data_IF_271845450080
#
_entry.id   IF_271845450080
#
_cell.length_a   1.000
_cell.length_b   1.000
_cell.length_c   1.000
_cell.angle_alpha   90.00
_cell.angle_beta   90.00
_cell.angle_gamma   90.00
#
_symmetry.space_group_name_H-M   'P 1'
#
loop_
_entity.id
_entity.type
_entity.pdbx_description
1 polymer ?
#
# COMPACT_ATOMS: atom_id res chain seq x y z
N UNK A 1 -46.40 26.60 31.83
CA UNK A 1 -45.26 26.97 33.00
C UNK A 1 -44.25 27.10 32.35
N UNK A 2 -43.51 28.00 31.92
CA UNK A 2 -42.49 28.47 31.84
C UNK A 2 -41.40 28.25 32.35
N UNK A 3 -40.51 28.31 31.39
CA UNK A 3 -39.07 28.54 31.78
C UNK A 3 -38.63 29.54 31.96
N UNK A 4 -37.86 30.24 33.09
CA UNK A 4 -37.06 31.32 33.60
C UNK A 4 -35.81 31.82 32.64
N UNK A 5 -36.16 32.91 31.27
CA UNK A 5 -35.26 33.20 30.88
C UNK A 5 -34.52 34.06 31.67
N UNK A 6 -33.01 33.97 31.83
CA UNK A 6 -32.54 35.55 33.16
C UNK A 6 -32.02 36.35 31.86
N UNK A 7 -32.57 37.48 31.77
CA UNK A 7 -32.35 38.42 31.30
C UNK A 7 -30.59 38.93 32.17
N UNK A 8 -29.49 39.79 31.24
CA UNK A 8 -28.94 40.19 31.97
C UNK A 8 -29.10 41.67 31.08
N UNK A 9 -29.03 42.86 31.91
CA UNK A 9 -29.24 43.84 31.29
C UNK A 9 -27.83 45.12 31.40
N UNK A 10 -26.75 44.74 29.78
CA UNK A 10 -25.72 45.98 29.75
C UNK A 10 -26.27 46.96 29.66
N UNK A 11 -25.80 47.61 31.06
CA UNK A 11 -25.81 49.43 31.06
C UNK A 11 -24.40 49.74 30.03
N UNK A 12 -25.06 50.06 28.58
CA UNK A 12 -23.87 50.92 27.86
C UNK A 12 -24.24 52.37 28.30
N UNK A 13 -23.09 53.03 28.30
CA UNK A 13 -23.28 54.38 28.20
C UNK A 13 -23.68 55.07 26.68
N UNK A 14 -24.81 55.63 26.54
CA UNK A 14 -25.48 56.82 26.12
C UNK A 14 -24.98 56.74 24.44
N UNK A 15 -23.12 57.24 24.07
CA UNK A 15 -22.67 57.12 23.34
C UNK A 15 -22.14 55.86 22.14
N UNK A 16 -22.91 54.37 22.55
CA UNK A 16 -22.78 53.64 21.95
C UNK A 16 -23.79 52.77 21.11
N UNK A 17 -24.80 53.44 21.35
CA UNK A 17 -26.52 52.87 20.98
C UNK A 17 -26.42 52.30 19.54
N UNK A 18 -26.48 51.02 18.98
CA UNK A 18 -26.32 51.23 17.20
C UNK A 18 -27.93 51.20 16.98
N UNK A 19 -27.50 52.12 15.92
CA UNK A 19 -29.08 51.95 14.46
C UNK A 19 -29.26 50.78 14.27
N UNK A 20 -30.45 49.95 14.99
CA UNK A 20 -31.02 48.74 14.07
C UNK A 20 -32.08 49.33 12.86
N UNK A 21 -31.83 48.68 12.06
CA UNK A 21 -32.14 48.21 10.33
C UNK A 21 -33.22 47.08 10.23
N UNK A 22 -34.34 46.75 10.64
CA UNK A 22 -35.33 45.70 10.17
C UNK A 22 -35.27 44.98 8.66
N UNK A 23 -34.71 43.93 8.57
CA UNK A 23 -35.00 42.99 7.56
C UNK A 23 -36.15 42.00 8.05
N UNK A 24 -36.90 41.80 6.93
CA UNK A 24 -38.02 40.81 7.25
C UNK A 24 -37.89 40.02 6.03
N UNK A 25 -37.85 38.24 6.33
CA UNK A 25 -38.17 37.40 5.67
C UNK A 25 -39.71 36.41 5.54
N UNK A 26 -39.70 35.43 4.57
CA UNK A 26 -41.25 34.92 4.81
C UNK A 26 -41.44 33.68 5.28
N UNK A 27 -40.71 33.23 6.27
CA UNK A 27 -40.83 32.56 7.11
C UNK A 27 -40.88 32.70 8.70
N UNK A 28 -40.78 33.75 9.31
CA UNK A 28 -41.35 34.56 10.43
C UNK A 28 -40.40 34.19 11.76
N UNK A 29 -39.44 33.64 11.54
CA UNK A 29 -37.87 33.96 12.47
C UNK A 29 -37.15 35.04 12.49
N UNK A 30 -37.11 36.49 13.39
CA UNK A 30 -36.18 37.29 13.04
C UNK A 30 -35.19 37.10 13.85
N UNK A 31 -34.07 37.36 12.74
CA UNK A 31 -32.65 37.69 13.58
C UNK A 31 -31.60 38.34 13.31
N UNK A 32 -30.86 39.26 14.31
CA UNK A 32 -30.18 40.48 13.93
C UNK A 32 -28.70 40.12 13.57
N UNK A 33 -28.09 40.78 12.53
CA UNK A 33 -26.76 40.27 12.44
C UNK A 33 -25.96 41.87 13.16
N UNK A 34 -25.10 41.51 13.75
CA UNK A 34 -24.46 42.56 14.59
C UNK A 34 -22.60 42.55 13.81
N UNK A 35 -22.38 43.57 13.31
CA UNK A 35 -21.40 43.50 12.39
C UNK A 35 -20.29 43.79 13.63
N UNK A 36 -19.06 43.63 14.10
CA UNK A 36 -18.35 44.51 14.61
C UNK A 36 -17.23 44.75 14.13
N UNK A 37 -16.89 46.17 13.75
CA UNK A 37 -15.49 46.45 13.20
C UNK A 37 -14.12 46.82 14.38
N UNK A 38 -13.95 46.04 14.64
CA UNK A 38 -12.78 46.45 15.79
C UNK A 38 -11.50 47.02 15.51
N UNK A 39 -11.83 48.22 16.24
CA UNK A 39 -10.28 49.52 16.33
C UNK A 39 -9.80 49.76 17.38
N UNK A 40 -8.68 49.18 17.90
CA UNK A 40 -8.18 49.48 19.05
C UNK A 40 -8.04 50.98 19.22
N UNK A 41 -8.65 51.23 20.51
CA UNK A 41 -7.80 52.72 21.16
C UNK A 41 -7.20 52.34 22.86
N UNK A 42 -6.55 52.23 22.65
CA UNK A 42 -5.70 52.13 24.20
C UNK A 42 -6.14 53.74 24.75
N UNK A 43 -6.84 53.10 26.35
CA UNK A 43 -6.56 54.60 27.25
C UNK A 43 -6.38 53.88 28.30
N UNK A 44 -5.32 54.83 28.86
CA UNK A 44 -4.63 54.73 29.99
C UNK A 44 -5.22 54.92 31.39
N UNK A 45 -5.17 54.29 32.23
CA UNK A 45 -5.50 55.27 33.70
C UNK A 45 -4.87 53.87 34.48
N UNK A 46 -4.18 54.38 35.51
CA UNK A 46 -2.71 53.50 36.36
C UNK A 46 -3.26 53.46 37.32
N UNK A 47 -3.17 52.32 37.81
CA UNK A 47 -2.71 52.30 39.90
C UNK A 47 -1.75 50.84 39.98
N UNK A 48 -1.09 50.66 40.86
CA UNK A 48 0.62 49.94 40.95
C UNK A 48 -0.26 48.67 41.48
N UNK A 49 0.05 47.67 41.26
CA UNK A 49 0.58 46.79 41.83
C UNK A 49 1.31 45.54 41.22
N UNK A 50 2.78 45.17 41.79
CA UNK A 50 3.97 44.32 40.96
C UNK A 50 3.58 42.66 40.12
N UNK A 51 3.32 42.90 39.05
CA UNK A 51 3.40 42.17 38.16
C UNK A 51 4.35 42.21 36.79
N UNK A 52 5.44 41.52 36.41
CA UNK A 52 6.27 41.37 35.49
C UNK A 52 5.36 41.60 34.03
N UNK A 53 5.43 42.66 33.63
CA UNK A 53 5.03 43.21 33.01
C UNK A 53 5.47 42.07 31.53
N UNK A 54 4.93 41.20 30.50
CA UNK A 54 5.67 40.42 29.82
C UNK A 54 5.02 41.53 28.55
N UNK A 55 5.86 42.66 28.21
CA UNK A 55 5.21 43.30 26.95
C UNK A 55 4.77 42.38 26.21
N UNK A 56 3.46 42.57 25.47
CA UNK A 56 2.95 42.49 24.26
C UNK A 56 3.42 42.21 23.09
N UNK A 57 4.79 42.97 23.03
CA UNK A 57 5.79 42.78 21.82
C UNK A 57 6.62 41.87 22.03
N UNK A 58 7.11 41.73 23.48
CA UNK A 58 7.66 40.90 23.45
C UNK A 58 7.08 39.33 23.51
N UNK A 59 5.89 39.17 23.67
CA UNK A 59 5.12 38.15 23.19
C UNK A 59 4.90 37.49 21.82
N UNK A 60 4.72 38.89 20.70
CA UNK A 60 4.63 38.32 19.94
C UNK A 60 6.23 37.91 18.97
N UNK A 61 7.11 38.55 19.53
CA UNK A 61 8.52 38.44 19.48
C UNK A 61 8.80 36.88 19.85
N UNK A 62 8.45 36.54 20.92
CA UNK A 62 8.73 35.15 21.49
C UNK A 62 7.73 34.31 20.37
N UNK A 63 6.65 34.16 20.29
CA UNK A 63 5.93 33.47 19.36
C UNK A 63 6.18 33.64 18.51
N UNK A 64 6.49 34.56 17.51
CA UNK A 64 7.81 34.59 16.12
C UNK A 64 9.10 33.51 15.99
N UNK A 65 9.50 34.45 16.87
CA UNK A 65 10.76 33.12 17.19
C UNK A 65 10.68 31.48 17.55
N UNK A 66 9.74 31.14 18.04
CA UNK A 66 9.27 29.59 18.56
C UNK A 66 8.77 29.44 17.29
N UNK A 67 7.75 30.12 16.28
CA UNK A 67 7.50 29.69 15.18
C UNK A 67 8.81 29.35 14.08
N UNK A 68 9.50 30.67 13.92
CA UNK A 68 10.52 30.39 12.93
C UNK A 68 11.27 28.62 13.61
N UNK A 69 11.70 28.51 15.03
CA UNK A 69 12.21 27.95 15.20
C UNK A 69 11.39 26.42 14.85
N UNK A 70 10.59 26.09 15.00
CA UNK A 70 9.12 25.26 14.36
C UNK A 70 9.94 24.77 12.87
N UNK A 71 10.01 25.61 12.23
CA UNK A 71 10.22 25.84 10.75
C UNK A 71 11.35 25.39 10.87
N UNK A 72 12.46 25.72 11.20
CA UNK A 72 13.88 25.25 11.67
C UNK A 72 14.08 23.80 11.62
N UNK A 73 13.22 23.54 12.85
CA UNK A 73 13.37 22.29 13.10
C UNK A 73 12.60 21.03 12.00
N UNK A 74 11.44 21.73 11.54
CA UNK A 74 10.65 20.90 10.66
C UNK A 74 11.57 20.73 9.14
N UNK A 75 11.97 21.77 8.99
CA UNK A 75 12.79 21.55 7.69
C UNK A 75 14.28 20.71 8.02
N UNK A 76 14.64 20.93 9.06
CA UNK A 76 15.80 19.96 9.30
C UNK A 76 15.60 18.48 9.32
N UNK A 77 14.67 18.19 9.83
CA UNK A 77 13.72 16.84 10.13
C UNK A 77 13.43 16.65 8.48
N UNK A 78 12.86 16.92 7.90
CA UNK A 78 12.34 16.97 6.13
C UNK A 78 14.00 16.64 5.66
N UNK A 79 15.11 17.25 5.93
CA UNK A 79 16.49 17.47 5.30
C UNK A 79 16.51 15.82 5.92
N UNK A 80 16.97 15.28 7.00
CA UNK A 80 17.29 14.12 7.59
C UNK A 80 16.82 13.13 7.00
N UNK A 81 15.40 13.26 6.44
CA UNK A 81 14.46 12.41 5.69
C UNK A 81 14.63 11.84 4.30
N UNK A 82 15.60 13.09 3.63
CA UNK A 82 16.20 13.73 2.51
C UNK A 82 17.51 12.55 2.33
N UNK A 83 17.89 12.82 3.08
CA UNK A 83 19.45 13.06 3.43
C UNK A 83 19.69 11.68 4.10
N UNK A 84 19.10 10.66 5.12
CA UNK A 84 18.64 9.44 5.18
C UNK A 84 17.63 9.20 4.16
N UNK A 85 18.36 8.33 3.06
CA UNK A 85 17.52 7.17 2.56
C UNK A 85 17.39 6.25 4.25
N UNK A 86 15.62 5.81 4.36
CA UNK A 86 15.94 4.58 5.09
C UNK A 86 16.64 3.48 4.26
N UNK A 87 17.64 3.37 5.08
CA UNK A 87 18.30 2.53 4.90
C UNK A 87 17.73 1.19 4.65
N UNK A 88 17.36 0.78 3.25
CA UNK A 88 17.13 -0.65 3.65
C UNK A 88 17.62 -1.63 4.52
N UNK A 89 16.82 -1.89 6.04
CA UNK A 89 17.31 -2.86 6.94
C UNK A 89 18.16 -3.20 6.32
N UNK A 90 19.52 -3.87 7.00
CA UNK A 90 19.90 -5.17 6.90
C UNK A 90 18.56 -5.99 7.09
N UNK A 91 18.31 -6.88 6.08
CA UNK A 91 17.77 -8.06 7.00
C UNK A 91 18.23 -8.93 7.20
N UNK A 92 17.96 -8.52 9.07
CA UNK A 92 18.37 -9.14 10.27
C UNK A 92 17.21 -10.32 10.73
N UNK A 93 16.90 -10.88 8.48
CA UNK A 93 16.33 -12.50 9.08
C UNK A 93 17.76 -12.97 9.06
N UNK A 94 17.64 -13.93 10.13
CA UNK A 94 18.77 -14.93 9.93
C UNK A 94 18.65 -15.60 8.96
N UNK A 95 19.77 -14.98 8.17
CA UNK A 95 19.86 -16.09 6.91
C UNK A 95 20.82 -16.99 6.68
N UNK A 96 19.83 -18.09 6.63
CA UNK A 96 20.39 -19.08 6.53
C UNK A 96 20.85 -18.45 5.14
N UNK A 97 21.92 -19.57 4.45
CA UNK A 97 23.34 -18.68 3.80
C UNK A 97 22.47 -18.95 2.25
N UNK A 98 22.09 -17.69 1.61
CA UNK A 98 21.45 -17.51 0.61
C UNK A 98 21.82 -18.18 -0.52
N UNK A 99 21.71 -19.55 -1.31
CA UNK A 99 22.07 -20.21 -2.66
C UNK A 99 22.18 -19.40 -3.46
N UNK A 100 23.62 -18.73 -4.13
CA UNK A 100 23.30 -18.17 -5.43
C UNK A 100 22.52 -18.38 -6.40
N UNK A 101 21.97 -17.54 -6.98
CA UNK A 101 20.91 -17.84 -7.92
C UNK A 101 21.44 -18.67 -8.83
N UNK A 102 22.89 -18.53 -9.35
CA UNK A 102 23.27 -19.42 -10.86
C UNK A 102 23.29 -20.81 -9.86
N UNK A 103 23.44 -21.40 -8.45
CA UNK A 103 23.17 -22.78 -8.24
C UNK A 103 21.98 -23.20 -8.45
N UNK A 104 20.97 -22.43 -8.57
CA UNK A 104 19.65 -22.98 -8.44
C UNK A 104 19.63 -23.62 -10.33
N UNK A 105 18.33 -24.25 -10.29
CA UNK A 105 18.03 -24.45 -11.45
C UNK A 105 16.23 -24.87 -11.36
N UNK A 106 15.56 -25.51 -12.66
CA UNK A 106 14.32 -25.91 -12.48
C UNK A 106 14.11 -26.82 -13.31
N UNK A 107 13.19 -27.85 -12.85
CA UNK A 107 12.79 -29.40 -13.28
C UNK A 107 13.07 -29.12 -15.22
N UNK A 108 13.11 -30.17 -16.06
CA UNK A 108 12.84 -30.06 -17.34
C UNK A 108 11.62 -29.86 -18.17
N UNK A 109 11.40 -29.47 -19.18
CA UNK A 109 10.56 -28.21 -19.51
C UNK A 109 9.88 -26.89 -18.70
N UNK A 110 10.56 -26.23 -17.37
CA UNK A 110 10.26 -25.36 -16.54
C UNK A 110 11.34 -24.10 -17.17
N UNK A 111 10.98 -22.82 -17.66
CA UNK A 111 11.77 -21.61 -17.69
C UNK A 111 12.16 -21.16 -16.47
N UNK A 112 13.27 -20.81 -15.89
CA UNK A 112 13.76 -20.53 -14.82
C UNK A 112 14.21 -19.05 -15.12
N UNK A 113 13.18 -17.95 -13.98
CA UNK A 113 13.43 -16.81 -14.09
C UNK A 113 13.89 -16.15 -12.48
N UNK A 114 14.93 -15.93 -12.18
CA UNK A 114 15.10 -15.40 -10.81
C UNK A 114 15.08 -16.74 -9.81
N UNK A 115 14.86 -16.71 -9.02
CA UNK A 115 14.65 -17.97 -7.79
C UNK A 115 13.49 -18.71 -8.07
N UNK A 116 12.56 -18.13 -9.31
CA UNK A 116 11.04 -19.23 -9.76
C UNK A 116 11.34 -19.81 -10.79
N UNK A 117 10.42 -21.06 -10.69
CA UNK A 117 10.89 -22.11 -12.08
C UNK A 117 9.23 -21.77 -12.87
N UNK A 118 8.83 -21.55 -14.60
CA UNK A 118 7.48 -21.54 -14.95
C UNK A 118 7.52 -22.52 -15.73
N UNK A 119 6.40 -22.79 -15.57
CA UNK A 119 5.70 -23.94 -16.89
C UNK A 119 4.30 -23.41 -17.28
N UNK A 120 4.79 -23.40 -18.88
CA UNK A 120 3.53 -22.66 -19.71
C UNK A 120 3.56 -23.75 -20.47
N UNK A 121 2.03 -23.87 -20.19
CA UNK A 121 1.09 -25.04 -20.77
C UNK A 121 0.82 -24.78 -22.43
N UNK A 122 0.92 -25.81 -23.24
CA UNK A 122 0.42 -25.59 -25.01
C UNK A 122 -0.95 -25.67 -25.10
N UNK A 123 -1.19 -26.29 -24.20
CA UNK A 123 -2.99 -26.97 -23.89
C UNK A 123 -3.82 -25.73 -23.66
N UNK A 124 -5.02 -25.36 -24.63
CA UNK A 124 -5.71 -23.96 -24.21
C UNK A 124 -6.86 -24.71 -23.71
N UNK A 125 -8.08 -23.58 -23.69
CA UNK A 125 -9.53 -23.95 -22.65
C UNK A 125 -9.33 -24.60 -21.74
N UNK A 126 -8.93 -24.17 -20.67
CA UNK A 126 -8.87 -24.32 -19.32
C UNK A 126 -9.05 -23.15 -18.46
N UNK A 127 -10.61 -24.10 -17.74
CA UNK A 127 -11.06 -23.41 -16.35
C UNK A 127 -10.08 -23.36 -15.15
N UNK A 128 -9.92 -22.17 -14.14
CA UNK A 128 -9.29 -21.81 -13.55
C UNK A 128 -8.93 -22.71 -12.44
N UNK A 129 -9.89 -23.39 -11.95
CA UNK A 129 -9.80 -24.82 -10.98
C UNK A 129 -9.07 -25.82 -11.58
N UNK A 130 -9.23 -26.35 -12.71
CA UNK A 130 -8.20 -27.15 -13.16
C UNK A 130 -7.17 -26.82 -13.40
N UNK A 131 -7.11 -25.47 -13.47
CA UNK A 131 -5.33 -25.00 -14.40
C UNK A 131 -4.60 -25.32 -12.96
N UNK A 132 -5.39 -24.48 -11.68
CA UNK A 132 -5.08 -24.96 -10.32
C UNK A 132 -4.77 -26.30 -10.20
N UNK A 133 -5.72 -27.37 -10.46
CA UNK A 133 -5.52 -28.62 -9.59
C UNK A 133 -4.49 -29.39 -10.55
N UNK A 134 -4.05 -28.75 -11.60
CA UNK A 134 -2.89 -29.57 -12.68
C UNK A 134 -1.82 -28.70 -12.33
N UNK A 135 -1.46 -27.61 -11.75
CA UNK A 135 -0.39 -27.38 -11.29
C UNK A 135 -0.45 -27.67 -9.63
N UNK A 136 -0.90 -27.88 -9.12
CA UNK A 136 -0.97 -28.89 -7.64
C UNK A 136 -0.48 -30.10 -7.81
N UNK A 137 -0.67 -30.71 -8.80
CA UNK A 137 -0.43 -31.80 -9.21
C UNK A 137 1.20 -32.13 -9.72
N UNK A 138 1.88 -31.45 -10.52
CA UNK A 138 3.32 -30.78 -10.92
C UNK A 138 3.96 -30.43 -9.62
N UNK A 139 3.30 -30.38 -8.04
CA UNK A 139 4.09 -29.76 -6.99
C UNK A 139 4.17 -28.07 -7.10
N UNK A 140 3.55 -27.76 -7.72
CA UNK A 140 3.19 -26.02 -8.30
C UNK A 140 2.11 -25.25 -7.86
N UNK A 141 2.20 -24.51 -7.96
CA UNK A 141 0.74 -23.47 -8.01
C UNK A 141 0.32 -22.35 -9.43
N UNK A 142 -0.80 -22.03 -9.47
CA UNK A 142 -0.82 -21.13 -10.49
C UNK A 142 -0.11 -19.76 -10.16
N UNK A 143 0.58 -18.78 -10.80
CA UNK A 143 1.57 -17.76 -10.92
C UNK A 143 0.80 -16.67 -9.75
N UNK A 144 1.75 -16.25 -9.03
CA UNK A 144 1.57 -15.22 -8.95
C UNK A 144 2.50 -13.81 -8.97
N UNK A 145 2.05 -12.59 -9.20
CA UNK A 145 3.14 -11.96 -9.58
C UNK A 145 3.53 -11.16 -8.25
N UNK A 146 5.24 -11.31 -8.17
CA UNK A 146 5.61 -10.66 -6.56
C UNK A 146 5.92 -8.76 -6.75
N UNK A 147 6.63 -8.61 -7.97
CA UNK A 147 7.45 -7.86 -8.59
C UNK A 147 7.31 -7.31 -9.51
N UNK A 148 8.11 -5.80 -9.81
CA UNK A 148 7.91 -5.58 -11.43
C UNK A 148 8.82 -6.27 -12.06
N UNK A 149 9.92 -6.56 -11.90
CA UNK A 149 10.74 -7.27 -12.49
C UNK A 149 9.89 -8.82 -13.00
N UNK A 150 9.55 -9.55 -12.36
CA UNK A 150 8.45 -10.28 -12.94
C UNK A 150 7.88 -10.42 -13.52
N UNK A 151 6.63 -9.38 -12.90
CA UNK A 151 5.94 -8.99 -14.39
C UNK A 151 6.21 -8.79 -15.44
N UNK A 152 7.13 -7.70 -15.69
CA UNK A 152 7.93 -7.48 -16.70
C UNK A 152 8.71 -8.68 -17.67
N UNK A 153 8.93 -9.63 -17.10
CA UNK A 153 9.13 -10.75 -17.68
C UNK A 153 7.93 -11.70 -18.00
N UNK A 154 7.02 -11.95 -17.20
CA UNK A 154 5.84 -12.37 -17.63
C UNK A 154 4.92 -12.08 -18.59
N UNK A 155 5.22 -10.58 -18.46
CA UNK A 155 4.36 -9.63 -19.98
C UNK A 155 5.34 -10.02 -21.11
N UNK A 156 6.14 -10.03 -20.97
CA UNK A 156 6.86 -10.43 -21.98
C UNK A 156 6.89 -11.72 -22.95
N UNK A 157 7.01 -12.87 -21.59
CA UNK A 157 6.44 -14.50 -21.89
C UNK A 157 5.10 -14.42 -22.45
N UNK A 158 4.35 -13.62 -21.90
CA UNK A 158 2.72 -13.34 -21.98
C UNK A 158 2.42 -12.69 -24.09
N UNK A 159 3.31 -12.10 -24.75
CA UNK A 159 3.02 -11.13 -25.67
C UNK A 159 2.35 -11.92 -26.75
N UNK A 160 2.10 -12.96 -27.12
CA UNK A 160 1.58 -13.43 -28.01
C UNK A 160 0.14 -14.68 -27.63
N UNK A 161 -0.09 -14.82 -26.28
CA UNK A 161 -0.49 -15.68 -25.47
C UNK A 161 -1.67 -15.23 -24.44
N UNK A 162 -2.76 -15.69 -23.91
CA UNK A 162 -3.00 -15.56 -22.64
C UNK A 162 -2.74 -16.41 -21.92
N UNK A 163 -2.81 -16.26 -20.31
CA UNK A 163 -2.00 -16.98 -19.57
C UNK A 163 -2.76 -16.98 -18.10
N UNK A 164 -3.78 -18.10 -18.03
CA UNK A 164 -4.55 -17.42 -16.42
C UNK A 164 -3.51 -17.59 -14.86
N UNK A 165 -3.56 -16.34 -14.25
CA UNK A 165 -2.93 -16.38 -12.77
C UNK A 165 -3.27 -16.81 -12.02
N UNK A 166 -3.25 -16.54 -11.00
CA UNK A 166 -3.66 -17.18 -9.95
C UNK A 166 -4.51 -15.93 -8.82
N UNK A 167 -4.54 -15.28 -9.89
CA UNK A 167 -5.73 -13.47 -9.17
C UNK A 167 -6.86 -13.62 -9.54
N UNK A 168 -7.99 -13.95 -8.57
CA UNK A 168 -9.39 -13.77 -8.75
C UNK A 168 -9.77 -12.56 -7.94
N UNK A 169 -11.10 -12.55 -8.08
CA UNK A 169 -11.91 -11.45 -7.23
C UNK A 169 -12.91 -12.38 -6.48
N UNK A 170 -12.27 -11.71 -5.12
CA UNK A 170 -13.37 -12.08 -3.86
C UNK A 170 -14.75 -11.78 -3.81
N UNK A 171 -15.85 -12.01 -4.12
CA UNK A 171 -17.19 -11.60 -4.02
C UNK A 171 -17.75 -10.97 -2.55
N UNK A 172 -16.97 -11.88 -1.87
CA UNK A 172 -17.22 -11.50 -0.36
C UNK A 172 -16.23 -10.58 0.32
N UNK A 173 -15.35 -10.39 -0.41
CA UNK A 173 -14.13 -8.84 0.33
C UNK A 173 -14.23 -7.85 -0.61
N UNK A 174 -15.17 -7.94 -2.18
CA UNK A 174 -15.14 -6.60 -2.88
C UNK A 174 -13.37 -6.39 -3.55
N UNK A 175 -12.73 -7.85 -3.10
CA UNK A 175 -11.21 -7.09 -3.67
C UNK A 175 -10.83 -8.44 -4.50
N UNK A 176 -9.54 -8.02 -5.59
CA UNK A 176 -8.65 -8.83 -6.14
C UNK A 176 -8.03 -9.46 -4.97
N UNK A 177 -7.54 -10.63 -4.93
CA UNK A 177 -6.91 -11.85 -4.34
C UNK A 177 -5.66 -13.15 -4.75
N UNK A 178 -4.54 -12.70 -4.35
CA UNK A 178 -3.75 -14.16 -5.10
C UNK A 178 -4.40 -15.09 -4.46
N UNK A 179 -4.16 -16.31 -5.08
CA UNK A 179 -4.04 -18.11 -4.50
C UNK A 179 -3.41 -17.61 -2.54
N UNK A 180 -2.37 -17.09 -2.50
CA UNK A 180 -2.04 -17.14 -0.91
C UNK A 180 -2.46 -16.21 -0.28
N UNK A 181 -3.97 -15.65 -0.09
CA UNK A 181 -4.90 -14.86 0.30
C UNK A 181 -4.51 -13.60 0.52
N UNK A 182 -3.17 -12.94 -0.39
CA UNK A 182 -2.61 -11.67 -0.15
C UNK A 182 -4.03 -10.76 -1.31
N UNK A 183 -4.27 -9.44 -0.75
CA UNK A 183 -4.95 -8.42 -1.52
C UNK A 183 -3.82 -7.93 -2.60
N UNK A 184 -3.76 -7.55 -4.04
CA UNK A 184 -3.71 -7.43 -4.84
C UNK A 184 -3.11 -5.85 -4.59
N UNK A 185 -2.26 -5.40 -4.94
CA UNK A 185 -1.65 -4.11 -5.29
C UNK A 185 -1.51 -3.23 -6.48
N UNK A 186 -2.68 -2.06 -6.30
CA UNK A 186 -3.00 -1.52 -7.48
C UNK A 186 -2.08 -0.98 -8.59
N UNK A 187 -0.54 -0.45 -7.29
CA UNK A 187 0.55 0.19 -7.99
C UNK A 187 1.70 -0.94 -8.56
N UNK A 188 1.26 -1.97 -8.36
CA UNK A 188 1.96 -3.12 -8.87
C UNK A 188 1.15 -3.18 -10.68
N UNK A 189 0.56 -3.36 -10.65
CA UNK A 189 -0.24 -3.63 -12.19
C UNK A 189 -1.84 -3.04 -12.05
N UNK A 190 -2.43 -2.75 -13.38
CA UNK A 190 -3.73 -2.61 -13.49
C UNK A 190 -4.76 -3.68 -14.23
N UNK A 191 -5.88 -3.96 -13.78
CA UNK A 191 -6.37 -5.08 -14.37
C UNK A 191 -7.69 -4.48 -15.28
N UNK A 192 -7.21 -4.48 -16.46
CA UNK A 192 -8.22 -4.14 -17.45
C UNK A 192 -9.60 -5.10 -17.75
N UNK A 193 -10.26 -4.49 -18.47
CA UNK A 193 -11.65 -5.48 -18.98
C UNK A 193 -12.96 -5.08 -17.77
N UNK A 194 -14.16 -6.03 -18.39
CA UNK A 194 -15.00 -5.31 -17.77
C UNK A 194 -15.50 -5.83 -16.17
N UNK A 195 -15.83 -5.10 -15.64
CA UNK A 195 -16.09 -5.52 -14.09
C UNK A 195 -17.35 -6.78 -13.66
N UNK A 196 -17.77 -6.60 -14.42
CA UNK A 196 -20.06 -7.69 -14.60
C UNK A 196 -19.57 -8.92 -14.44
N UNK A 197 -18.65 -9.66 -14.85
CA UNK A 197 -18.79 -11.19 -14.64
C UNK A 197 -17.64 -12.11 -14.82
N UNK A 198 -16.23 -11.51 -14.85
CA UNK A 198 -15.48 -12.17 -14.96
C UNK A 198 -14.18 -11.87 -13.63
N UNK A 199 -14.74 -13.03 -12.78
CA UNK A 199 -14.19 -13.18 -11.60
C UNK A 199 -12.32 -13.55 -11.64
N UNK A 200 -12.09 -14.04 -12.79
CA UNK A 200 -10.33 -14.38 -12.44
C UNK A 200 -9.78 -13.56 -13.40
N UNK A 201 -8.70 -13.68 -13.97
CA UNK A 201 -7.10 -12.55 -14.71
C UNK A 201 -6.82 -13.59 -15.25
N UNK A 202 -6.53 -13.53 -16.51
CA UNK A 202 -5.28 -13.67 -17.21
C UNK A 202 -3.87 -12.67 -17.80
N UNK A 203 -2.85 -12.89 -17.90
CA UNK A 203 -2.04 -11.94 -18.49
C UNK A 203 -1.91 -12.30 -20.12
N UNK A 204 -1.97 -11.45 -20.78
CA UNK A 204 -1.57 -12.00 -22.64
C UNK A 204 -1.21 -10.02 -23.42
N UNK A 205 -0.96 -10.10 -24.43
CA UNK A 205 -0.66 -9.02 -25.15
C UNK A 205 -0.01 -7.98 -23.95
N UNK A 206 0.91 -8.14 -23.23
CA UNK A 206 1.98 -7.32 -21.95
C UNK A 206 0.84 -6.63 -21.08
N UNK A 207 -0.50 -7.12 -20.86
CA UNK A 207 -1.40 -6.59 -19.79
C UNK A 207 -2.25 -7.36 -19.21
N UNK A 208 -2.67 -7.25 -18.16
CA UNK A 208 -3.56 -7.99 -16.95
C UNK A 208 -4.55 -7.55 -17.32
N UNK A 209 -5.68 -8.74 -17.56
CA UNK A 209 -7.29 -8.62 -18.04
C UNK A 209 -7.89 -9.18 -16.90
N UNK A 210 -9.17 -8.69 -16.63
CA UNK A 210 -10.24 -9.71 -16.20
C UNK A 210 -10.46 -11.14 -17.57
N UNK A 211 -10.81 -12.15 -16.94
CA UNK A 211 -11.43 -13.24 -17.82
C UNK A 211 -12.83 -14.40 -17.30
N UNK A 212 -13.30 -14.90 -17.61
CA UNK A 212 -14.10 -16.07 -17.43
C UNK A 212 -13.36 -16.87 -16.78
N UNK A 213 -13.92 -17.73 -15.16
CA UNK A 213 -13.04 -18.54 -14.53
C UNK A 213 -13.37 -19.86 -15.27
N UNK A 214 -14.09 -19.51 -16.02
CA UNK A 214 -14.05 -21.31 -16.66
C UNK A 214 -13.54 -21.57 -17.99
N UNK A 215 -13.06 -20.34 -18.16
CA UNK A 215 -11.68 -20.25 -19.39
C UNK A 215 -12.38 -20.16 -21.11
N UNK A 216 -11.82 -19.30 -21.67
CA UNK A 216 -11.85 -19.65 -23.40
C UNK A 216 -11.03 -20.57 -24.04
N UNK A 217 -11.43 -20.28 -25.50
CA UNK A 217 -10.94 -21.32 -26.31
C UNK A 217 -9.13 -21.32 -26.47
N UNK A 218 -8.86 -19.91 -26.29
CA UNK A 218 -7.58 -18.87 -26.50
C UNK A 218 -6.94 -19.18 -25.25
N UNK A 219 -7.37 -19.32 -23.73
CA UNK A 219 -6.75 -19.21 -22.44
C UNK A 219 -5.49 -20.51 -22.09
N UNK A 220 -4.77 -20.56 -21.93
CA UNK A 220 -3.62 -21.35 -21.96
C UNK A 220 -3.45 -21.19 -19.81
N UNK A 221 -2.47 -22.22 -19.73
CA UNK A 221 -2.29 -22.27 -18.21
C UNK A 221 -0.25 -21.91 -17.98
N UNK A 222 -0.25 -21.14 -16.67
CA UNK A 222 0.73 -21.16 -16.48
C UNK A 222 1.30 -21.41 -14.67
N UNK A 223 1.88 -22.09 -14.61
CA UNK A 223 2.10 -22.63 -13.56
C UNK A 223 3.71 -22.52 -12.90
N UNK A 224 3.85 -21.79 -11.24
CA UNK A 224 4.91 -21.77 -10.57
C UNK A 224 5.49 -22.46 -9.77
N UNK A 225 6.96 -22.50 -9.52
CA UNK A 225 7.30 -23.15 -8.42
C UNK A 225 8.57 -22.50 -8.04
N UNK A 226 9.16 -22.73 -6.61
CA UNK A 226 10.38 -21.85 -6.11
C UNK A 226 11.35 -23.20 -6.99
N UNK A 227 12.66 -22.35 -7.30
CA UNK A 227 13.79 -22.98 -8.06
C UNK A 227 14.52 -24.00 -7.18
N UNK A 228 15.74 -25.01 -7.18
CA UNK A 228 15.64 -25.79 -6.20
C UNK A 228 17.12 -25.72 -6.68
N UNK A 229 18.03 -26.42 -5.74
CA UNK A 229 19.25 -26.82 -5.92
C UNK A 229 19.95 -27.39 -7.01
N UNK A 230 20.48 -26.82 -7.77
CA UNK A 230 21.04 -27.65 -8.85
C UNK A 230 21.58 -29.13 -8.37
N UNK A 231 21.74 -30.13 -9.65
CA UNK A 231 21.88 -31.50 -9.12
C UNK A 231 23.67 -31.44 -9.12
N UNK A 232 24.52 -30.48 -9.39
CA UNK A 232 25.97 -30.92 -9.50
C UNK A 232 26.17 -30.35 -8.35
N UNK A 233 25.36 -29.15 -7.59
CA UNK A 233 25.36 -28.31 -6.58
C UNK A 233 25.22 -29.16 -5.40
N UNK A 234 24.15 -30.29 -5.15
CA UNK A 234 23.68 -31.03 -4.98
C UNK A 234 24.57 -31.97 -4.58
N UNK A 235 24.83 -32.73 -5.54
CA UNK A 235 25.87 -34.08 -5.73
C UNK A 235 26.97 -33.25 -4.69
N UNK A 236 27.69 -32.50 -4.71
CA UNK A 236 28.64 -31.66 -4.17
C UNK A 236 28.39 -31.45 -2.25
N UNK A 237 27.19 -31.28 -1.83
CA UNK A 237 27.07 -30.97 -1.03
C UNK A 237 26.62 -32.02 -0.12
N UNK A 238 26.52 -33.20 -0.55
CA UNK A 238 26.38 -34.31 0.03
C UNK A 238 27.25 -35.60 -0.02
N UNK A 239 28.02 -34.85 -1.10
CA UNK A 239 29.52 -35.15 -1.25
C UNK A 239 30.86 -34.85 -0.02
N UNK A 240 30.16 -33.41 0.47
CA UNK A 240 30.92 -32.87 1.18
C UNK A 240 30.38 -33.39 2.79
N UNK A 241 28.91 -33.35 2.62
CA UNK A 241 28.55 -33.68 4.44
C UNK A 241 28.99 -35.02 4.69
N UNK A 242 29.07 -36.01 3.72
CA UNK A 242 29.40 -37.41 3.47
C UNK A 242 30.45 -37.80 4.37
N UNK A 243 31.37 -36.70 3.61
CA UNK A 243 32.95 -36.67 4.71
C UNK A 243 33.02 -35.85 5.94
N UNK A 244 32.08 -35.39 6.45
CA UNK A 244 32.11 -34.48 7.47
C UNK A 244 31.56 -35.70 8.59
N UNK A 245 30.51 -36.43 7.95
CA UNK A 245 29.56 -37.43 8.91
C UNK A 245 29.64 -39.13 8.33
N UNK A 246 30.97 -39.32 8.83
CA UNK A 246 30.72 -40.91 8.30
C UNK A 246 29.78 -42.08 9.11
N UNK A 247 28.98 -42.53 7.39
CA UNK A 247 27.84 -43.06 7.76
C UNK A 247 26.37 -42.71 7.86
N UNK A 248 26.05 -41.25 7.20
CA UNK A 248 25.02 -40.70 6.67
C UNK A 248 24.43 -41.09 5.49
N UNK A 249 22.96 -41.86 5.61
CA UNK A 249 22.80 -42.33 4.40
C UNK A 249 21.56 -40.96 3.73
N UNK A 250 22.54 -40.43 2.83
CA UNK A 250 21.55 -39.06 2.38
C UNK A 250 20.81 -40.04 1.25
N UNK A 251 19.19 -40.00 1.79
CA UNK A 251 18.16 -39.99 0.57
C UNK A 251 18.24 -39.14 -0.78
N UNK A 252 18.09 -39.91 -1.38
CA UNK A 252 18.05 -38.62 -2.66
C UNK A 252 16.79 -38.08 -2.73
N UNK A 253 16.44 -36.60 -2.86
CA UNK A 253 15.13 -36.13 -3.22
C UNK A 253 14.60 -36.14 -4.49
N UNK A 254 14.73 -37.36 -4.83
CA UNK A 254 14.28 -37.41 -6.58
C UNK A 254 13.05 -38.30 -6.55
N UNK A 255 12.06 -38.50 -6.29
CA UNK A 255 10.80 -38.68 -7.33
C UNK A 255 10.57 -37.36 -7.76
#
# INVERSE_FOLDING_TARGET
MVEDIIYADLNLPESARPRVQQVTDFQGSTYTEVKLNSRDTNAATGHTSAGRSCSRKHVVVVVALLIVIILLLVLAGCLVHIYHPTASSPQDSKTLPQVPEEALACPKQWEKHGRKCYFFSPNTQKDWNASRKQCTAMGSDLVIIDNKEELHYLTEQSRHNYYLLGLTYSEREQKWKWINNMEHDPALFNISGPHGDYLCTVIGFREVHTAPCKGVKSTQNMCEKSATLSEKLQRKLDGELKRRVPGMNVIPSFL
#
